data_IF_010368223119
#
_entry.id   IF_010368223119
#
_cell.length_a   1.000
_cell.length_b   1.000
_cell.length_c   1.000
_cell.angle_alpha   90.00
_cell.angle_beta   90.00
_cell.angle_gamma   90.00
#
_symmetry.space_group_name_H-M   'P 1'
#
loop_
_entity.id
_entity.type
_entity.pdbx_description
1 polymer ?
#
# COMPACT_ATOMS: atom_id res chain seq x y z
N UNK A 1 -40.91 -34.98 17.67
CA UNK A 1 -39.95 -33.56 16.99
C UNK A 1 -38.33 -33.34 17.32
N UNK A 2 -38.16 -34.57 18.19
CA UNK A 2 -36.75 -34.45 18.54
C UNK A 2 -35.92 -35.68 17.85
N UNK A 3 -36.69 -36.66 16.99
CA UNK A 3 -36.20 -37.44 16.03
C UNK A 3 -36.10 -36.95 14.61
N UNK A 4 -36.28 -36.01 14.56
CA UNK A 4 -36.75 -35.28 13.23
C UNK A 4 -35.77 -34.09 12.96
N UNK A 5 -34.83 -33.29 14.31
CA UNK A 5 -34.03 -32.44 14.83
C UNK A 5 -33.06 -33.57 14.51
N UNK A 6 -32.54 -34.99 15.45
CA UNK A 6 -31.50 -35.53 15.30
C UNK A 6 -31.81 -36.46 13.48
N UNK A 7 -32.64 -36.27 12.84
CA UNK A 7 -31.95 -37.00 11.34
C UNK A 7 -31.69 -35.48 10.45
N UNK A 8 -32.11 -34.49 10.92
CA UNK A 8 -31.61 -33.38 10.15
C UNK A 8 -29.95 -32.70 9.91
N UNK A 9 -29.62 -32.99 11.76
CA UNK A 9 -29.06 -32.98 12.20
C UNK A 9 -27.39 -33.98 11.48
N UNK A 10 -28.01 -35.29 11.43
CA UNK A 10 -26.80 -36.13 10.57
C UNK A 10 -26.88 -36.06 9.32
N UNK A 11 -27.72 -35.71 8.93
CA UNK A 11 -27.82 -35.48 7.19
C UNK A 11 -27.07 -33.94 6.69
N UNK A 12 -27.08 -32.85 7.67
CA UNK A 12 -26.18 -32.22 7.16
C UNK A 12 -24.27 -32.52 7.77
N UNK A 13 -24.80 -33.15 8.47
CA UNK A 13 -23.14 -34.07 8.87
C UNK A 13 -22.42 -34.77 8.26
N UNK A 14 -23.23 -35.43 7.39
CA UNK A 14 -22.91 -36.06 6.45
C UNK A 14 -22.75 -35.59 5.11
N UNK A 15 -23.83 -34.75 4.98
CA UNK A 15 -23.09 -33.70 3.79
C UNK A 15 -21.83 -33.20 3.90
N UNK A 16 -21.27 -32.61 5.28
CA UNK A 16 -19.94 -31.22 5.58
C UNK A 16 -18.80 -32.59 5.21
N UNK A 17 -18.97 -34.19 5.65
CA UNK A 17 -18.32 -35.38 5.06
C UNK A 17 -17.44 -35.02 3.75
N UNK A 18 -18.83 -34.91 3.39
CA UNK A 18 -18.18 -35.10 1.63
C UNK A 18 -17.39 -33.84 1.08
N UNK A 19 -17.07 -32.76 1.56
CA UNK A 19 -16.67 -31.77 1.35
C UNK A 19 -15.44 -31.55 1.74
N UNK A 20 -14.88 -32.65 2.77
CA UNK A 20 -13.53 -32.93 3.03
C UNK A 20 -12.54 -33.45 1.77
N UNK A 21 -12.63 -32.86 0.59
CA UNK A 21 -11.57 -33.17 -0.67
C UNK A 21 -10.15 -31.88 -0.12
N UNK A 22 -9.24 -33.15 0.26
CA UNK A 22 -7.98 -32.91 0.72
C UNK A 22 -7.40 -32.35 -0.59
N UNK A 23 -7.24 -31.11 -0.67
CA UNK A 23 -6.69 -30.40 -2.09
C UNK A 23 -5.33 -31.24 -2.60
N UNK A 24 -5.52 -31.57 -3.72
CA UNK A 24 -4.66 -32.48 -4.43
C UNK A 24 -3.07 -31.36 -4.76
N UNK A 25 -2.00 -31.53 -4.19
CA UNK A 25 -0.78 -30.96 -4.87
C UNK A 25 -0.79 -30.73 -6.64
N UNK A 26 -1.53 -31.08 -6.96
CA UNK A 26 -1.88 -30.37 -8.64
C UNK A 26 -2.69 -28.86 -8.60
N UNK A 27 -3.90 -28.86 -7.66
CA UNK A 27 -4.75 -27.97 -7.55
C UNK A 27 -4.06 -26.74 -6.94
N UNK A 28 -3.36 -26.93 -5.88
CA UNK A 28 -2.03 -26.38 -4.78
C UNK A 28 -1.31 -25.51 -5.58
N UNK A 29 -1.02 -26.32 -7.21
CA UNK A 29 0.30 -25.69 -7.96
C UNK A 29 -0.63 -25.06 -8.86
N UNK A 30 -1.47 -25.02 -9.61
CA UNK A 30 -2.34 -24.30 -10.37
C UNK A 30 -2.69 -22.73 -9.58
N UNK A 31 -2.95 -22.98 -8.58
CA UNK A 31 -3.30 -21.57 -7.95
C UNK A 31 -2.23 -20.91 -7.35
N UNK A 32 -1.41 -21.50 -7.11
CA UNK A 32 0.00 -21.01 -7.02
C UNK A 32 0.32 -20.05 -8.22
N UNK A 33 0.31 -20.24 -9.56
CA UNK A 33 0.32 -19.67 -10.66
C UNK A 33 -0.49 -17.93 -10.43
N UNK A 34 -1.95 -18.54 -10.27
CA UNK A 34 -2.60 -17.47 -9.75
C UNK A 34 -2.49 -16.59 -8.74
N UNK A 35 -1.93 -17.06 -7.75
CA UNK A 35 -1.58 -16.18 -6.42
C UNK A 35 -0.24 -15.59 -6.54
N UNK A 36 0.17 -15.66 -8.08
CA UNK A 36 1.66 -14.65 -8.13
C UNK A 36 1.55 -13.39 -7.93
N UNK A 37 2.92 -13.51 -6.98
CA UNK A 37 2.87 -11.91 -6.08
C UNK A 37 2.89 -11.19 -6.93
N UNK A 38 1.59 -10.15 -5.98
CA UNK A 38 1.43 -9.07 -6.16
C UNK A 38 3.36 -8.52 -6.36
N UNK A 39 3.58 -7.18 -6.96
CA UNK A 39 5.13 -6.53 -7.60
C UNK A 39 5.53 -6.52 -5.96
N UNK A 40 6.59 -6.38 -5.56
CA UNK A 40 7.17 -6.00 -4.51
C UNK A 40 7.54 -4.75 -4.46
N UNK A 41 6.68 -3.63 -4.01
CA UNK A 41 7.18 -2.02 -4.29
C UNK A 41 8.32 -1.87 -3.64
N UNK A 42 8.68 -1.66 -4.20
CA UNK A 42 10.45 -1.17 -3.70
C UNK A 42 10.59 1.04 -3.37
N UNK A 43 10.62 0.82 -2.86
CA UNK A 43 11.04 2.84 -2.13
C UNK A 43 12.67 3.00 -2.07
N UNK A 44 12.88 3.79 -3.04
CA UNK A 44 14.25 4.45 -2.97
C UNK A 44 14.49 5.35 -2.14
N UNK A 45 13.44 5.93 -1.99
CA UNK A 45 13.31 7.28 -1.17
C UNK A 45 13.76 6.96 0.38
N UNK A 46 13.48 5.87 0.76
CA UNK A 46 14.00 5.19 2.26
C UNK A 46 15.08 4.73 2.24
N UNK A 47 16.09 4.58 1.48
CA UNK A 47 17.27 4.03 1.58
C UNK A 47 18.46 5.07 1.58
N UNK A 48 19.80 5.10 2.11
CA UNK A 48 20.99 6.15 2.33
C UNK A 48 20.84 6.72 3.54
N UNK A 49 20.40 6.66 4.62
CA UNK A 49 20.10 6.82 5.82
C UNK A 49 21.37 7.75 6.59
N UNK A 50 21.74 8.85 6.85
CA UNK A 50 22.66 9.18 7.66
C UNK A 50 23.24 9.50 9.03
N UNK A 51 22.03 9.45 9.92
CA UNK A 51 21.74 9.57 10.72
C UNK A 51 20.71 8.70 11.75
N UNK A 52 20.22 9.08 12.72
CA UNK A 52 18.99 7.93 13.43
C UNK A 52 18.04 8.55 12.98
N UNK A 53 17.74 9.96 12.75
CA UNK A 53 16.89 10.64 12.56
C UNK A 53 15.87 10.28 11.16
N UNK A 54 17.16 10.17 10.37
CA UNK A 54 16.98 9.48 8.64
C UNK A 54 15.96 8.22 9.07
N UNK A 55 16.86 7.82 9.56
CA UNK A 55 16.23 5.99 9.70
C UNK A 55 14.92 6.24 10.18
N UNK A 56 14.39 7.02 11.64
CA UNK A 56 13.51 6.91 12.43
C UNK A 56 12.36 7.08 10.95
N UNK A 57 12.67 8.91 9.97
CA UNK A 57 11.75 9.11 9.51
C UNK A 57 11.61 7.94 8.22
N UNK A 58 12.30 7.12 7.54
CA UNK A 58 12.42 6.11 6.75
C UNK A 58 11.55 5.08 7.32
N UNK A 59 11.78 4.21 8.77
CA UNK A 59 10.90 3.79 9.06
C UNK A 59 9.24 4.00 8.93
N UNK A 60 9.05 5.12 9.74
CA UNK A 60 7.89 5.77 9.92
C UNK A 60 7.32 6.19 8.51
N UNK A 61 8.07 6.22 7.22
CA UNK A 61 7.38 5.66 6.09
C UNK A 61 7.23 4.61 5.16
N UNK A 62 8.15 3.89 5.55
CA UNK A 62 7.80 2.58 5.04
C UNK A 62 6.56 1.95 5.87
N UNK A 63 6.61 1.85 7.40
CA UNK A 63 5.12 1.66 7.70
C UNK A 63 4.23 2.73 7.40
N UNK A 64 3.82 3.68 6.95
CA UNK A 64 2.77 3.87 6.41
C UNK A 64 3.00 3.58 5.12
N UNK A 65 4.12 3.19 4.08
CA UNK A 65 3.43 2.67 2.81
C UNK A 65 2.92 1.41 2.94
N UNK A 66 3.27 0.67 3.99
CA UNK A 66 2.73 -0.71 3.68
C UNK A 66 1.40 -0.95 4.65
N UNK A 67 1.45 -0.50 5.71
CA UNK A 67 -0.08 -0.31 6.10
C UNK A 67 -1.16 0.60 5.77
N UNK A 68 -1.04 1.81 5.58
CA UNK A 68 -2.14 2.76 5.43
C UNK A 68 -1.77 3.15 3.80
N UNK A 69 -1.11 3.20 3.02
CA UNK A 69 -0.35 3.61 1.84
C UNK A 69 -1.20 2.29 0.90
N UNK A 70 -1.53 1.04 1.28
CA UNK A 70 -2.19 0.50 0.49
C UNK A 70 -3.57 0.06 0.56
N UNK A 71 -4.31 0.81 1.68
CA UNK A 71 -5.95 1.05 1.83
C UNK A 71 -6.20 1.92 0.77
N UNK A 72 -5.66 3.24 0.95
CA UNK A 72 -5.85 4.41 -0.05
C UNK A 72 -6.33 4.26 -1.28
N UNK A 73 -7.05 4.68 -1.67
CA UNK A 73 -7.99 4.93 -3.29
C UNK A 73 -6.98 6.47 -3.37
N UNK A 74 -6.52 7.33 -2.84
CA UNK A 74 -6.14 8.85 -3.25
C UNK A 74 -4.55 8.60 -4.00
N UNK A 75 -4.48 9.04 -5.25
CA UNK A 75 -4.12 9.09 -6.04
C UNK A 75 -3.13 10.79 -5.90
N UNK A 76 -2.04 10.94 -5.40
CA UNK A 76 -1.40 12.09 -5.44
C UNK A 76 -1.60 12.85 -6.81
N UNK A 77 -2.09 14.07 -6.82
CA UNK A 77 -1.75 15.00 -8.28
C UNK A 77 -0.66 14.85 -9.08
N UNK A 78 0.40 14.84 -7.87
CA UNK A 78 1.98 14.92 -8.38
C UNK A 78 2.61 13.96 -7.76
N UNK A 79 3.74 14.19 -8.96
CA UNK A 79 5.19 13.08 -9.08
C UNK A 79 6.36 13.68 -7.77
N UNK A 80 7.24 13.35 -7.27
CA UNK A 80 6.69 11.94 -6.78
C UNK A 80 5.68 12.27 -5.92
N UNK A 81 4.76 11.03 -5.20
CA UNK A 81 4.03 10.97 -4.36
C UNK A 81 4.00 12.41 -2.82
N UNK A 82 3.44 12.55 -2.61
CA UNK A 82 3.07 13.41 -1.12
C UNK A 82 4.06 12.65 0.11
N UNK A 83 4.22 11.26 0.26
CA UNK A 83 4.68 10.68 0.73
C UNK A 83 6.23 10.95 0.55
N UNK A 84 6.56 10.12 -0.42
CA UNK A 84 8.22 10.03 -0.85
C UNK A 84 8.58 11.76 -0.82
N UNK A 85 8.32 13.03 -1.35
CA UNK A 85 8.45 14.27 -1.25
C UNK A 85 8.63 14.10 0.06
N UNK A 86 7.78 14.37 1.16
CA UNK A 86 8.00 14.51 2.47
C UNK A 86 9.06 13.69 3.32
N UNK A 87 9.72 12.32 2.51
CA UNK A 87 11.30 11.80 3.22
C UNK A 87 12.11 12.27 2.39
N UNK A 88 11.81 12.58 1.25
CA UNK A 88 13.19 13.11 0.19
C UNK A 88 13.39 14.85 1.16
N UNK A 89 12.37 15.91 1.76
CA UNK A 89 12.70 16.64 1.51
C UNK A 89 12.72 16.79 3.43
N UNK A 90 12.80 16.06 4.55
CA UNK A 90 13.52 15.89 5.11
C UNK A 90 14.80 15.50 5.00
N UNK A 91 15.32 14.24 4.44
CA UNK A 91 16.56 14.16 3.86
C UNK A 91 17.47 15.34 3.38
N UNK A 92 16.74 16.12 2.88
CA UNK A 92 17.32 17.50 2.25
C UNK A 92 17.38 18.51 2.80
N UNK A 93 16.42 19.20 3.76
CA UNK A 93 16.44 20.39 4.49
C UNK A 93 15.94 20.20 5.91
N UNK A 94 16.21 18.63 6.68
CA UNK A 94 16.05 18.14 7.98
C UNK A 94 14.41 18.22 8.43
N UNK A 95 14.04 17.89 9.77
CA UNK A 95 12.44 17.68 10.35
C UNK A 95 11.92 19.18 10.15
N UNK A 96 12.01 19.98 10.40
CA UNK A 96 11.58 21.28 10.46
C UNK A 96 11.47 21.76 9.26
N UNK A 97 12.46 22.28 8.03
CA UNK A 97 12.06 22.70 7.10
C UNK A 97 11.36 22.24 6.04
N UNK A 98 11.52 20.24 6.24
CA UNK A 98 11.31 19.62 5.51
C UNK A 98 9.50 18.92 5.99
N UNK A 99 9.05 19.23 6.96
CA UNK A 99 8.05 19.08 7.47
C UNK A 99 7.22 20.55 7.35
N UNK A 100 7.39 21.45 6.86
CA UNK A 100 6.71 22.61 6.05
C UNK A 100 6.59 22.76 4.88
N UNK A 101 7.94 22.09 4.26
CA UNK A 101 7.95 21.93 2.66
C UNK A 101 6.72 20.62 2.29
N UNK A 102 6.96 19.71 3.02
CA UNK A 102 5.65 18.65 2.75
C UNK A 102 4.26 18.80 3.21
N UNK A 103 3.59 20.16 4.21
CA UNK A 103 2.47 20.57 5.05
C UNK A 103 2.57 21.88 3.89
N UNK A 104 3.20 22.11 3.02
CA UNK A 104 2.98 23.42 1.90
C UNK A 104 1.83 22.29 1.13
N UNK A 105 2.98 21.23 0.37
CA UNK A 105 2.45 20.18 -0.53
C UNK A 105 1.62 19.58 -0.40
N UNK A 106 0.66 19.54 0.76
CA UNK A 106 0.01 18.57 1.08
C UNK A 106 -1.18 19.33 0.83
N UNK A 107 -1.58 20.54 0.89
CA UNK A 107 -2.52 21.99 1.24
C UNK A 107 -2.87 21.44 -0.75
N UNK A 108 -1.46 21.51 -1.23
CA UNK A 108 -1.42 21.87 -3.01
C UNK A 108 -2.20 20.34 -3.71
N UNK A 109 -1.91 19.12 -3.08
CA UNK A 109 -2.13 17.93 -3.91
C UNK A 109 -3.40 17.76 -3.45
N UNK A 110 -4.23 18.49 -4.48
CA UNK A 110 -5.49 17.85 -4.37
C UNK A 110 -6.25 18.02 -6.12
N UNK A 111 -7.36 17.83 -6.44
CA UNK A 111 -7.73 17.66 -7.97
C UNK A 111 -8.03 19.44 -8.25
N UNK A 112 -8.05 20.19 -7.26
CA UNK A 112 -7.58 21.93 -7.62
C UNK A 112 -6.17 22.21 -8.42
N UNK A 113 -5.31 21.25 -7.88
CA UNK A 113 -3.33 21.54 -7.99
C UNK A 113 -3.91 22.70 -9.25
N UNK A 114 -2.91 23.67 -8.77
CA UNK A 114 -2.43 24.93 -9.89
C UNK A 114 -2.07 24.32 -11.14
N UNK A 115 -2.39 24.44 -12.42
CA UNK A 115 -1.94 24.60 -13.45
C UNK A 115 -0.64 25.16 -14.37
N UNK A 116 0.34 25.35 -12.98
CA UNK A 116 1.28 26.26 -13.32
C UNK A 116 2.60 25.02 -12.88
N UNK A 117 2.43 23.87 -13.04
CA UNK A 117 3.72 22.76 -12.52
C UNK A 117 3.58 22.32 -14.02
N UNK A 118 5.29 21.56 -13.99
CA UNK A 118 5.63 21.09 -15.53
C UNK A 118 4.71 19.65 -15.21
N UNK A 119 4.26 18.88 -16.81
CA UNK A 119 3.38 17.64 -16.26
C UNK A 119 4.32 16.36 -17.21
N UNK A 120 4.48 15.89 -16.18
CA UNK A 120 5.21 13.92 -16.28
C UNK A 120 4.57 13.50 -17.68
N UNK A 121 4.97 13.37 -18.87
CA UNK A 121 3.99 13.02 -19.80
C UNK A 121 3.61 11.39 -19.87
N UNK A 122 4.34 10.85 -18.94
CA UNK A 122 4.62 9.24 -18.86
C UNK A 122 3.34 8.79 -17.33
N UNK A 123 3.74 9.83 -16.34
CA UNK A 123 2.88 9.06 -15.17
C UNK A 123 1.84 10.24 -15.27
N UNK A 124 1.50 10.94 -16.47
CA UNK A 124 0.11 12.11 -15.97
C UNK A 124 0.11 12.69 -14.62
N UNK A 125 1.28 13.30 -14.31
CA UNK A 125 1.09 13.70 -13.01
C UNK A 125 2.13 15.42 -13.18
N UNK A 126 1.71 16.21 -12.15
CA UNK A 126 2.34 17.47 -11.93
C UNK A 126 3.51 16.88 -11.36
N UNK A 127 4.68 17.87 -11.78
CA UNK A 127 6.01 17.57 -11.44
C UNK A 127 6.61 18.63 -9.98
N UNK A 128 6.71 18.27 -9.19
CA UNK A 128 7.42 19.21 -7.89
C UNK A 128 8.75 18.50 -7.11
N UNK A 129 10.02 19.48 -7.70
CA UNK A 129 10.70 19.00 -6.67
C UNK A 129 10.79 19.23 -5.50
N UNK A 130 11.53 18.19 -4.34
CA UNK A 130 11.62 18.45 -3.50
C UNK A 130 12.82 19.39 -2.85
#
# INVERSE_FOLDING_TARGET
MAKILSTTTLFLLLLCLNQAQAQSKDEISLHRNVIQQAPKRVYKEAKGNKNEVEYLFSGLFLFYKTFFSSQDLTVCTFTPSCSEYGILTVKKYGVLMGGIRTMDRLTRCNGLSPMKYEIDVKAKLLIDKP
#
